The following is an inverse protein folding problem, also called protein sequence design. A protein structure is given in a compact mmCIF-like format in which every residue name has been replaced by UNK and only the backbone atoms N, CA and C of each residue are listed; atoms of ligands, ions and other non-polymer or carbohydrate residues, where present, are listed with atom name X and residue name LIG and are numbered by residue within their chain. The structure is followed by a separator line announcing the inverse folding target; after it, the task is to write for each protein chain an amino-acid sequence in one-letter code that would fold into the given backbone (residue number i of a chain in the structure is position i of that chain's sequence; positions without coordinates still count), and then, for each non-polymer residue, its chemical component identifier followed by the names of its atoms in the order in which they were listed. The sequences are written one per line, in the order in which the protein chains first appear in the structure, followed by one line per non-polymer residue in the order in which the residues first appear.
data_IF_198718962446
#
_entry.id   IF_198718962446
#
_cell.length_a   1.000
_cell.length_b   1.000
_cell.length_c   1.000
_cell.angle_alpha   90.00
_cell.angle_beta   90.00
_cell.angle_gamma   90.00
#
_symmetry.space_group_name_H-M   'P 1'
#
loop_
_entity.id
_entity.type
_entity.pdbx_description
1 polymer ?
#
# COMPACT_ATOMS: atom_id res chain seq x y z
N UNK A 1 -11.75 -56.11 12.08
CA UNK A 1 -12.71 -55.01 11.53
C UNK A 1 -12.38 -53.85 12.44
N UNK A 2 -12.36 -53.67 13.99
CA UNK A 2 -12.66 -52.94 14.82
C UNK A 2 -11.25 -52.03 14.79
N UNK A 3 -9.92 -53.09 14.79
CA UNK A 3 -8.93 -53.41 14.37
C UNK A 3 -8.17 -51.72 13.11
N UNK A 4 -8.81 -52.32 11.99
CA UNK A 4 -8.91 -51.31 10.84
C UNK A 4 -9.67 -49.52 10.86
N UNK A 5 -10.90 -50.12 11.72
CA UNK A 5 -11.52 -48.70 11.63
C UNK A 5 -10.34 -47.48 12.90
N UNK A 6 -10.02 -48.24 13.52
CA UNK A 6 -9.56 -47.50 14.55
C UNK A 6 -7.55 -47.00 14.01
N UNK A 7 -7.25 -47.82 13.02
CA UNK A 7 -6.10 -47.29 12.21
C UNK A 7 -6.40 -46.21 11.42
N UNK A 8 -7.53 -46.19 10.88
CA UNK A 8 -8.02 -45.57 9.80
C UNK A 8 -8.53 -44.21 10.78
N UNK A 9 -8.97 -43.97 12.02
CA UNK A 9 -9.47 -43.01 12.87
C UNK A 9 -7.80 -42.14 13.36
N UNK A 10 -6.61 -42.88 13.38
CA UNK A 10 -5.96 -42.30 13.99
C UNK A 10 -5.10 -41.92 12.63
N UNK A 11 -4.87 -42.24 11.68
CA UNK A 11 -4.68 -41.74 10.19
C UNK A 11 -5.45 -40.07 10.28
N UNK A 12 -6.28 -39.83 9.88
CA UNK A 12 -7.16 -39.03 10.27
C UNK A 12 -6.76 -37.75 10.66
N UNK A 13 -6.51 -38.47 11.99
CA UNK A 13 -5.88 -37.34 13.62
C UNK A 13 -4.15 -36.77 12.82
N UNK A 14 -3.91 -37.74 12.53
CA UNK A 14 -2.33 -37.15 11.72
C UNK A 14 -2.30 -36.44 10.87
N UNK A 15 -3.76 -36.85 10.22
CA UNK A 15 -3.54 -35.85 8.78
C UNK A 15 -4.10 -33.94 9.31
N UNK A 16 -5.05 -34.36 9.99
CA UNK A 16 -5.21 -32.68 10.56
C UNK A 16 -4.42 -32.11 11.57
N UNK A 17 -3.27 -32.75 12.12
CA UNK A 17 -2.06 -32.26 12.46
C UNK A 17 -1.26 -31.18 11.35
N UNK A 18 -0.89 -32.51 10.40
CA UNK A 18 0.00 -31.57 9.50
C UNK A 18 -0.47 -30.77 8.90
N UNK A 19 -1.84 -30.53 8.74
CA UNK A 19 -2.76 -29.25 8.07
C UNK A 19 -2.42 -28.05 8.79
N UNK A 20 -2.56 -28.27 10.01
CA UNK A 20 -2.59 -27.44 10.90
C UNK A 20 -1.31 -26.69 10.85
N UNK A 21 -0.10 -27.36 10.85
CA UNK A 21 1.05 -27.13 10.85
C UNK A 21 1.23 -26.56 9.66
N UNK A 22 0.75 -26.95 8.34
CA UNK A 22 1.14 -26.40 7.47
C UNK A 22 0.59 -24.82 7.18
N UNK A 23 -0.56 -24.65 7.87
CA UNK A 23 -1.57 -23.68 7.44
C UNK A 23 -0.76 -22.16 8.35
N UNK A 24 -0.55 -22.78 9.24
CA UNK A 24 0.55 -21.93 10.32
C UNK A 24 2.13 -21.34 9.65
N UNK A 25 2.60 -22.03 8.94
CA UNK A 25 3.31 -21.92 7.87
C UNK A 25 2.87 -20.87 6.86
N UNK A 26 1.90 -20.84 6.92
CA UNK A 26 1.03 -20.00 5.36
C UNK A 26 1.32 -18.80 5.89
N UNK A 27 0.64 -18.63 7.02
CA UNK A 27 0.32 -17.58 8.01
C UNK A 27 1.44 -16.79 8.77
N UNK A 28 2.83 -16.99 8.28
CA UNK A 28 3.51 -16.83 8.76
C UNK A 28 4.12 -15.30 7.92
N UNK A 29 4.55 -14.17 8.58
CA UNK A 29 3.85 -12.93 8.17
C UNK A 29 4.80 -11.92 7.53
N UNK A 30 3.86 -11.55 6.12
CA UNK A 30 4.46 -10.47 5.85
C UNK A 30 3.23 -9.47 6.82
N UNK A 31 4.00 -8.70 7.63
CA UNK A 31 2.89 -7.73 8.13
C UNK A 31 2.51 -6.51 7.45
N UNK A 32 1.71 -6.17 7.41
CA UNK A 32 1.04 -5.22 6.65
C UNK A 32 1.73 -3.94 6.55
N UNK A 33 1.90 -3.56 5.90
CA UNK A 33 2.42 -2.24 5.37
C UNK A 33 1.62 -0.71 5.99
N UNK A 34 2.44 0.10 6.77
CA UNK A 34 1.28 1.15 7.45
C UNK A 34 1.10 1.84 6.16
N UNK A 35 -0.10 2.47 6.04
CA UNK A 35 -0.13 4.17 5.31
C UNK A 35 0.31 4.73 4.59
N UNK A 36 0.64 5.19 3.72
CA UNK A 36 2.03 6.60 3.70
C UNK A 36 1.54 7.85 4.61
N UNK A 37 2.61 8.83 4.85
CA UNK A 37 2.14 9.39 5.66
C UNK A 37 1.38 10.83 4.83
N UNK A 38 0.98 11.87 4.92
CA UNK A 38 0.44 13.19 4.07
C UNK A 38 2.14 13.36 3.83
N UNK A 39 2.15 13.93 1.78
CA UNK A 39 2.90 14.49 1.12
C UNK A 39 2.89 15.83 1.51
N UNK A 40 3.85 16.47 1.22
CA UNK A 40 4.15 17.64 0.82
C UNK A 40 3.87 18.29 -0.32
N UNK A 41 2.35 18.69 0.07
CA UNK A 41 1.98 19.71 -1.93
C UNK A 41 2.31 21.22 -2.02
N UNK A 42 2.59 21.04 -3.15
CA UNK A 42 3.40 22.80 -3.26
C UNK A 42 2.49 22.65 -4.92
N UNK A 43 2.67 24.49 -4.86
CA UNK A 43 2.31 24.53 -6.56
C UNK A 43 3.33 24.85 -7.43
N UNK A 44 3.56 24.42 -8.85
CA UNK A 44 4.14 24.70 -9.56
C UNK A 44 4.23 25.87 -10.50
N UNK A 45 5.11 25.62 -11.05
CA UNK A 45 4.56 27.14 -12.03
C UNK A 45 4.03 27.04 -13.09
N UNK A 46 3.01 26.01 -13.59
CA UNK A 46 1.70 25.91 -14.15
C UNK A 46 0.66 25.57 -13.27
N UNK A 47 -0.19 26.32 -14.12
CA UNK A 47 -1.91 26.40 -13.02
C UNK A 47 -2.27 24.86 -13.55
N UNK A 48 -2.52 24.63 -11.96
CA UNK A 48 -3.57 23.52 -12.01
C UNK A 48 -2.29 22.17 -11.85
N UNK A 49 -1.40 22.39 -11.79
CA UNK A 49 -0.06 20.96 -11.83
C UNK A 49 0.76 21.26 -10.07
N UNK A 50 0.74 20.00 -9.39
CA UNK A 50 1.05 20.20 -8.09
C UNK A 50 1.86 19.70 -7.86
N UNK A 51 2.99 19.36 -7.19
CA UNK A 51 4.02 18.78 -6.73
C UNK A 51 4.16 18.07 -5.12
N UNK A 52 3.76 16.37 -5.41
CA UNK A 52 4.34 15.88 -4.21
C UNK A 52 5.56 15.49 -3.87
N UNK A 53 5.79 15.85 -2.86
CA UNK A 53 6.98 15.46 -2.09
C UNK A 53 6.86 14.57 -0.56
N UNK A 54 7.67 14.29 -0.36
CA UNK A 54 7.92 12.49 0.87
C UNK A 54 8.65 11.51 0.99
N UNK A 55 8.47 10.75 1.85
CA UNK A 55 8.88 9.34 1.58
C UNK A 55 8.43 8.66 1.62
N UNK A 56 8.45 7.23 1.87
CA UNK A 56 8.10 5.76 2.03
C UNK A 56 9.20 5.18 2.03
N UNK A 57 8.63 3.84 2.37
CA UNK A 57 9.79 2.75 2.36
C UNK A 57 10.92 2.25 0.93
N UNK A 58 12.05 2.29 1.07
CA UNK A 58 13.03 2.04 -0.19
C UNK A 58 12.04 1.09 -1.00
N UNK A 59 12.59 1.39 -2.21
CA UNK A 59 11.98 0.03 -3.56
C UNK A 59 10.90 0.18 -3.38
N UNK A 60 10.17 1.10 -3.49
CA UNK A 60 8.77 1.14 -3.92
C UNK A 60 7.96 1.89 -4.66
N UNK A 61 6.45 1.47 -4.86
CA UNK A 61 6.33 2.69 -6.60
C UNK A 61 5.00 3.57 -5.55
N UNK A 62 5.35 5.02 -5.45
CA UNK A 62 3.76 5.74 -5.26
C UNK A 62 2.81 6.06 -6.11
N UNK A 63 1.71 5.71 -5.87
CA UNK A 63 0.45 6.33 -6.78
C UNK A 63 -0.33 7.26 -6.00
N UNK A 64 -0.51 8.08 -6.65
CA UNK A 64 -1.89 9.27 -6.02
C UNK A 64 -3.08 9.40 -6.81
N UNK A 65 -3.79 8.59 -6.83
CA UNK A 65 -5.83 9.06 -7.54
C UNK A 65 -6.08 10.21 -6.94
N UNK A 66 -6.62 11.36 -8.55
CA UNK A 66 -7.23 12.22 -8.14
C UNK A 66 -8.87 11.69 -8.38
N UNK A 67 -9.52 11.82 -7.14
CA UNK A 67 -11.09 11.50 -7.80
C UNK A 67 -12.30 12.57 -8.17
N UNK A 68 -11.51 13.83 -8.62
CA UNK A 68 -11.65 14.50 -9.32
C UNK A 68 -11.78 14.66 -10.61
N UNK A 69 -10.67 13.77 -11.67
CA UNK A 69 -10.49 13.95 -12.91
C UNK A 69 -10.14 12.81 -13.19
N UNK A 70 -10.12 11.63 -12.18
CA UNK A 70 -9.71 10.22 -12.26
C UNK A 70 -8.73 9.94 -12.96
N UNK A 71 -7.52 11.09 -12.23
CA UNK A 71 -5.79 10.90 -13.25
C UNK A 71 -5.47 10.03 -11.80
N UNK A 72 -4.22 9.04 -12.43
CA UNK A 72 -3.33 8.53 -11.14
C UNK A 72 -2.08 8.63 -11.87
N UNK A 73 -1.85 8.92 -10.91
CA UNK A 73 0.16 9.54 -11.10
C UNK A 73 0.71 8.45 -10.40
N UNK A 74 2.15 7.89 -10.73
CA UNK A 74 3.18 7.49 -10.00
C UNK A 74 4.42 7.83 -10.27
N UNK A 75 5.50 7.20 -9.40
CA UNK A 75 6.60 7.07 -9.69
C UNK A 75 7.29 5.92 -8.68
N UNK A 76 8.36 5.45 -9.00
CA UNK A 76 9.17 4.53 -8.51
C UNK A 76 10.46 4.87 -7.81
N UNK A 77 11.00 4.97 -6.83
CA UNK A 77 11.77 5.76 -6.05
C UNK A 77 12.30 4.12 -5.21
N UNK A 78 13.57 3.75 -5.49
CA UNK A 78 14.43 3.10 -5.33
C UNK A 78 14.85 3.87 -3.88
N UNK A 79 15.51 5.02 -3.31
CA UNK A 79 15.55 5.30 -2.08
C UNK A 79 14.34 5.54 -1.23
N UNK A 80 13.42 5.59 -1.56
CA UNK A 80 11.90 6.41 -1.09
C UNK A 80 11.65 7.45 -0.75
N UNK A 81 12.51 8.56 -1.53
CA UNK A 81 12.35 9.64 -1.68
C UNK A 81 11.32 9.90 -2.68
N UNK A 82 10.01 10.43 -2.98
CA UNK A 82 9.41 10.16 -4.13
C UNK A 82 9.53 11.93 -4.10
N UNK A 83 9.22 12.51 -5.62
CA UNK A 83 8.93 14.11 -6.37
C UNK A 83 8.20 13.43 -7.44
N UNK A 84 7.34 14.05 -7.20
CA UNK A 84 6.50 13.85 -8.43
C UNK A 84 5.39 15.21 -8.53
N UNK A 85 4.59 15.33 -9.84
CA UNK A 85 3.73 16.34 -10.23
C UNK A 85 2.16 15.46 -10.64
N UNK A 86 1.05 16.41 -10.39
CA UNK A 86 -0.23 15.59 -10.88
C UNK A 86 -0.61 16.86 -11.15
N UNK A 87 -1.79 16.80 -11.58
CA UNK A 87 -3.14 17.50 -12.35
C UNK A 87 -3.68 17.54 -10.78
N UNK A 88 -3.87 18.55 -10.47
CA UNK A 88 -5.00 18.34 -9.25
C UNK A 88 -4.86 20.19 -8.71
N UNK A 89 -6.54 20.39 -8.40
CA UNK A 89 -6.45 21.56 -7.73
C UNK A 89 -7.19 21.81 -6.40
N UNK A 90 -7.00 23.20 -5.91
CA UNK A 90 -7.01 23.24 -4.19
C UNK A 90 -8.84 22.17 -3.68
N UNK A 91 -8.77 21.48 -2.72
CA UNK A 91 -10.09 20.37 -2.27
C UNK A 91 -10.16 19.59 -3.03
N UNK A 92 -9.63 19.09 -4.37
CA UNK A 92 -9.28 17.83 -4.82
C UNK A 92 -9.12 16.79 -3.98
N UNK A 93 -10.05 15.65 -3.72
CA UNK A 93 -10.01 14.35 -2.86
C UNK A 93 -9.04 13.28 -3.79
N UNK A 94 -7.60 12.95 -2.69
CA UNK A 94 -7.09 12.01 -3.26
C UNK A 94 -6.42 10.80 -2.55
N UNK A 95 -6.70 9.86 -3.25
CA UNK A 95 -6.42 8.97 -1.98
C UNK A 95 -4.60 8.51 -3.05
N UNK A 96 -3.93 8.04 -1.81
CA UNK A 96 -2.53 8.33 -1.81
C UNK A 96 -1.61 6.79 -1.31
N UNK A 97 -1.25 6.30 -2.23
CA UNK A 97 -0.72 4.73 -1.53
C UNK A 97 0.59 4.50 -2.02
N UNK A 98 1.66 3.05 -1.58
CA UNK A 98 2.67 2.73 -2.12
C UNK A 98 2.26 1.01 -2.29
N UNK A 99 3.60 0.43 -2.73
CA UNK A 99 3.47 -0.64 -3.12
C UNK A 99 4.76 -0.87 -3.04
N UNK A 100 5.10 -1.99 -2.22
CA UNK A 100 6.59 -2.65 -1.76
C UNK A 100 6.33 -3.93 -2.01
N UNK A 101 7.24 -4.30 -3.15
CA UNK A 101 7.49 -5.50 -3.27
C UNK A 101 5.79 -5.75 -4.29
N UNK A 102 5.36 -6.97 -3.75
CA UNK A 102 4.15 -7.12 -4.07
C UNK A 102 3.28 -6.79 -3.03
N UNK A 103 3.26 -6.23 -1.78
CA UNK A 103 2.58 -5.91 -0.88
C UNK A 103 2.22 -4.21 -0.81
N UNK A 104 0.70 -4.07 -0.87
CA UNK A 104 0.49 -2.80 -1.29
C UNK A 104 0.31 -2.26 0.12
N UNK A 105 0.03 -0.70 0.35
CA UNK A 105 -0.42 -0.64 1.41
C UNK A 105 -2.08 0.20 1.57
N UNK A 106 -2.39 0.40 2.82
CA UNK A 106 -3.52 1.11 2.88
C UNK A 106 -3.58 2.54 2.29
N UNK A 107 -4.40 2.91 1.64
CA UNK A 107 -4.07 4.38 0.95
C UNK A 107 -4.63 5.54 2.54
N UNK A 108 -3.85 6.19 2.37
CA UNK A 108 -4.11 7.48 2.81
C UNK A 108 -4.93 8.69 1.97
N UNK A 109 -6.33 9.07 2.57
CA UNK A 109 -7.11 9.65 1.53
C UNK A 109 -6.94 10.91 2.50
N UNK A 110 -7.09 12.26 1.19
CA UNK A 110 -6.88 13.22 1.76
C UNK A 110 -7.39 14.24 0.58
N UNK A 111 -7.27 15.76 1.31
CA UNK A 111 -8.05 16.69 0.43
C UNK A 111 -7.05 17.51 -0.35
N UNK A 112 -6.45 17.85 -1.06
CA UNK A 112 -5.61 18.99 -1.59
C UNK A 112 -5.39 20.86 -0.95
N UNK A 113 -4.61 20.53 -0.46
CA UNK A 113 -4.19 21.99 0.56
C UNK A 113 -3.08 22.44 -0.01
N UNK A 114 -2.75 23.70 -0.79
CA UNK A 114 -1.31 24.07 -1.27
C UNK A 114 -0.67 24.71 -0.29
N UNK A 115 -0.03 24.54 -0.12
CA UNK A 115 1.22 25.37 1.21
C UNK A 115 1.05 26.73 0.30
N UNK A 116 1.07 27.76 1.47
CA UNK A 116 1.00 29.13 0.71
C UNK A 116 2.68 29.73 0.40
N UNK A 117 2.77 30.17 -0.94
CA UNK A 117 4.11 30.57 -0.79
C UNK A 117 5.09 31.07 -0.13
N UNK A 118 6.05 30.95 0.66
CA UNK A 118 6.61 30.95 1.64
C UNK A 118 6.87 32.94 0.91
N UNK A 119 7.03 33.96 1.72
CA UNK A 119 7.46 35.14 1.40
C UNK A 119 8.94 35.65 1.34
#
# INVERSE_FOLDING_TARGET
MLGSLAMFLRSRRAWLLGTALWAAGCLSPTLPLPPPSDPSITSTEIAGLVRFTGAVQPDSEVFALNHSTNMIRGQYTKSGAYDFTMEAQERDGISFWYVHGTVESPSNDFVIRIAPATP
#
